data_IF_132987234581
#
_entry.id   IF_132987234581
#
_cell.length_a   1.000
_cell.length_b   1.000
_cell.length_c   1.000
_cell.angle_alpha   90.00
_cell.angle_beta   90.00
_cell.angle_gamma   90.00
#
_symmetry.space_group_name_H-M   'P 1'
#
loop_
_entity.id
_entity.type
_entity.pdbx_description
1 polymer ?
#
# COMPACT_ATOMS: atom_id res chain seq x y z
N UNK A 1 -10.31 13.77 0.11
CA UNK A 1 -9.70 13.76 -0.68
C UNK A 1 -10.34 13.30 -2.17
N UNK A 2 -11.77 13.04 -2.33
CA UNK A 2 -11.88 12.76 -3.66
C UNK A 2 -12.17 14.49 -4.36
N UNK A 3 -12.97 14.96 -3.54
CA UNK A 3 -13.48 16.83 -4.12
C UNK A 3 -12.06 17.72 -4.17
N UNK A 4 -10.79 16.54 -3.82
CA UNK A 4 -9.13 17.00 -4.44
C UNK A 4 -8.73 16.74 -5.48
N UNK A 5 -9.62 15.52 -6.20
CA UNK A 5 -9.20 15.37 -7.87
C UNK A 5 -8.21 13.73 -6.43
N UNK A 6 -8.33 13.03 -5.85
CA UNK A 6 -7.95 12.41 -5.56
C UNK A 6 -9.02 11.05 -5.97
N UNK A 7 -7.97 9.99 -6.42
CA UNK A 7 -8.86 8.99 -7.06
C UNK A 7 -8.45 7.26 -6.66
N UNK A 8 -7.72 7.60 -5.27
CA UNK A 8 -7.10 6.43 -5.10
C UNK A 8 -6.29 6.35 -3.74
N UNK A 9 -6.45 5.21 -3.12
CA UNK A 9 -5.64 5.79 -1.84
C UNK A 9 -5.11 4.10 -1.51
N UNK A 10 -3.49 4.46 -0.79
CA UNK A 10 -3.01 3.40 -0.11
C UNK A 10 -3.40 3.25 1.28
N UNK A 11 -3.63 2.00 1.69
CA UNK A 11 -3.87 1.68 3.17
C UNK A 11 -3.69 0.42 3.77
N UNK A 12 -2.89 0.64 5.02
CA UNK A 12 -2.68 -0.61 5.15
C UNK A 12 -4.04 -1.49 6.62
N UNK A 13 -4.31 -2.26 6.20
CA UNK A 13 -5.96 -2.72 6.45
C UNK A 13 -5.48 -3.23 8.17
N UNK A 14 -4.61 -3.53 8.62
CA UNK A 14 -3.36 -3.81 9.91
C UNK A 14 -2.58 -2.68 10.32
N UNK A 15 -2.20 -2.35 10.71
CA UNK A 15 -1.38 -1.58 11.30
C UNK A 15 -1.02 -1.31 12.56
N UNK A 16 0.62 -1.62 13.22
CA UNK A 16 0.69 -2.02 14.10
C UNK A 16 1.27 -1.39 15.06
N UNK A 17 1.73 -0.26 14.50
CA UNK A 17 2.61 0.92 15.15
C UNK A 17 2.20 2.09 14.96
N UNK A 18 1.60 2.82 13.85
CA UNK A 18 1.60 4.65 13.94
C UNK A 18 0.01 4.77 14.57
N UNK A 19 -0.73 4.23 13.75
CA UNK A 19 -2.53 4.08 14.00
C UNK A 19 -2.81 3.43 15.66
N UNK A 20 -2.02 2.64 15.60
CA UNK A 20 -1.55 1.51 17.01
C UNK A 20 -3.46 0.46 17.00
N UNK A 21 -3.50 -0.29 16.91
CA UNK A 21 -4.75 -1.42 18.17
C UNK A 21 -4.59 -0.81 19.47
N UNK A 22 -5.58 -0.37 19.92
CA UNK A 22 -6.51 -0.42 19.21
C UNK A 22 -7.55 0.21 18.00
N UNK A 23 -8.40 -0.10 17.22
CA UNK A 23 -8.85 0.64 16.41
C UNK A 23 -9.68 1.94 17.26
N UNK A 24 -10.31 3.06 16.27
CA UNK A 24 -10.98 4.36 17.05
C UNK A 24 -12.52 3.35 18.20
N UNK A 25 -12.77 2.13 17.60
CA UNK A 25 -13.49 1.66 18.34
C UNK A 25 -13.26 0.99 19.83
N UNK A 26 -12.10 0.51 19.99
CA UNK A 26 -11.39 -0.13 21.14
C UNK A 26 -11.00 -1.63 20.60
N UNK A 27 -11.45 -2.06 18.99
CA UNK A 27 -11.17 -3.20 19.04
C UNK A 27 -10.25 -3.41 18.20
N UNK A 28 -9.36 -4.64 18.69
CA UNK A 28 -7.86 -5.41 18.00
C UNK A 28 -8.29 -5.92 16.77
N UNK A 29 -7.15 -5.83 16.13
CA UNK A 29 -7.40 -6.80 14.62
C UNK A 29 -7.37 -8.43 15.14
N UNK A 30 -6.42 -8.81 15.98
CA UNK A 30 -6.31 -10.22 16.39
C UNK A 30 -6.61 -9.92 18.20
N UNK A 31 -6.01 -11.62 18.65
CA UNK A 31 -5.41 -11.69 20.38
C UNK A 31 -4.59 -11.02 20.54
N UNK A 32 -4.66 -10.60 21.44
CA UNK A 32 -3.28 -10.36 22.19
C UNK A 32 -2.19 -11.36 22.22
N UNK A 33 -1.24 -11.13 21.64
CA UNK A 33 0.03 -12.38 21.47
C UNK A 33 0.23 -13.52 20.32
N UNK A 34 -1.37 -12.71 19.48
CA UNK A 34 -1.96 -13.98 18.30
C UNK A 34 -1.97 -13.35 17.23
N UNK A 35 -0.84 -12.74 16.48
CA UNK A 35 -1.34 -12.29 15.22
C UNK A 35 -1.73 -13.53 14.15
N UNK A 36 -2.43 -12.82 13.15
CA UNK A 36 -3.27 -13.39 12.38
C UNK A 36 -4.04 -14.65 12.99
N UNK A 37 -4.11 -15.21 13.81
CA UNK A 37 -4.77 -16.01 14.46
C UNK A 37 -6.38 -15.33 14.84
N UNK A 38 -7.52 -16.25 14.53
CA UNK A 38 -8.97 -15.74 14.92
C UNK A 38 -8.97 -14.39 14.84
N UNK A 39 -9.20 -13.79 13.31
CA UNK A 39 -9.56 -12.50 12.98
C UNK A 39 -10.94 -11.56 13.62
N UNK A 40 -10.36 -10.64 14.27
CA UNK A 40 -11.54 -10.06 15.10
C UNK A 40 -12.74 -9.69 14.23
N UNK A 41 -13.89 -10.06 13.99
CA UNK A 41 -15.35 -9.85 13.30
C UNK A 41 -15.38 -7.86 13.21
N UNK A 42 -15.23 -7.55 14.96
CA UNK A 42 -16.06 -6.20 15.23
C UNK A 42 -14.45 -5.14 14.69
N UNK A 43 -13.20 -5.38 14.50
CA UNK A 43 -12.29 -4.81 13.44
C UNK A 43 -12.29 -4.36 12.37
N UNK A 44 -12.69 -5.67 11.58
CA UNK A 44 -12.84 -5.76 9.95
C UNK A 44 -14.40 -5.70 9.73
N UNK A 45 -14.73 -5.82 10.25
CA UNK A 45 -16.72 -5.21 10.15
C UNK A 45 -16.41 -3.03 9.96
N UNK A 46 -15.04 -2.70 10.99
CA UNK A 46 -14.79 -2.00 10.48
C UNK A 46 -14.02 -1.27 9.45
N UNK A 47 -13.19 -1.82 9.05
CA UNK A 47 -12.11 -1.53 8.07
C UNK A 47 -13.42 -2.05 7.07
N UNK A 48 -14.27 -2.59 6.32
CA UNK A 48 -14.85 -2.64 5.87
C UNK A 48 -16.01 -1.80 5.09
N UNK A 49 -16.24 -0.96 6.57
CA UNK A 49 -17.24 0.27 6.26
C UNK A 49 -16.52 1.33 5.69
N UNK A 50 -14.77 1.43 5.94
CA UNK A 50 -14.24 2.15 5.51
C UNK A 50 -13.73 2.19 4.13
N UNK A 51 -13.64 0.82 3.57
CA UNK A 51 -13.71 0.58 1.72
C UNK A 51 -15.29 0.48 1.48
N UNK A 52 -16.45 0.54 2.19
CA UNK A 52 -17.33 1.14 1.25
C UNK A 52 -17.33 2.49 1.24
N UNK A 53 -16.96 3.30 2.10
CA UNK A 53 -16.90 4.98 1.56
C UNK A 53 -16.12 4.79 0.21
N UNK A 54 -14.64 4.25 0.31
CA UNK A 54 -13.90 4.22 -0.90
C UNK A 54 -14.54 3.99 -1.92
N UNK A 55 -15.51 3.03 -2.06
CA UNK A 55 -16.01 2.42 -2.97
C UNK A 55 -17.37 3.64 -3.86
N UNK A 56 -18.09 3.61 -2.56
CA UNK A 56 -19.11 4.67 -2.71
C UNK A 56 -18.77 6.20 -3.11
N UNK A 57 -17.33 6.47 -3.31
CA UNK A 57 -17.06 7.72 -3.78
C UNK A 57 -15.66 7.57 -4.91
N UNK A 58 -16.00 6.19 -5.44
CA UNK A 58 -15.34 6.16 -6.56
C UNK A 58 -13.62 5.82 -6.46
N UNK A 59 -13.00 5.72 -5.41
CA UNK A 59 -11.60 5.10 -4.95
C UNK A 59 -11.44 4.43 -4.93
N UNK A 60 -9.97 3.74 -5.90
CA UNK A 60 -9.34 2.88 -5.80
C UNK A 60 -8.74 2.72 -4.65
N UNK A 61 -8.52 1.41 -4.19
CA UNK A 61 -7.79 0.99 -2.71
C UNK A 61 -6.60 -0.05 -3.26
N UNK A 62 -5.55 0.48 -3.34
CA UNK A 62 -4.30 0.05 -3.46
C UNK A 62 -4.49 -0.59 -1.53
N UNK A 63 -4.26 -2.03 -1.14
CA UNK A 63 -4.71 -2.58 0.20
C UNK A 63 -3.37 -3.36 0.10
N UNK A 64 -2.42 -2.90 1.52
CA UNK A 64 -1.67 -3.70 1.74
C UNK A 64 -2.36 -4.35 2.84
N UNK A 65 -2.85 -5.69 2.78
CA UNK A 65 -3.03 -6.59 4.13
C UNK A 65 -2.32 -6.70 5.02
N UNK A 66 -1.48 -6.85 4.97
CA UNK A 66 -0.18 -7.12 6.51
C UNK A 66 1.32 -6.76 5.94
N UNK A 67 1.19 -5.44 6.28
CA UNK A 67 2.28 -4.87 5.74
C UNK A 67 3.75 -4.90 6.35
N UNK A 68 4.91 -5.84 5.56
CA UNK A 68 5.88 -6.05 6.05
C UNK A 68 6.94 -5.36 6.89
N UNK A 69 6.54 -3.85 6.51
CA UNK A 69 7.53 -2.48 7.59
C UNK A 69 8.71 -2.52 7.05
N UNK A 70 9.18 -1.13 6.91
CA UNK A 70 10.79 -0.78 6.77
C UNK A 70 11.83 -1.76 7.61
N UNK A 71 12.40 -2.50 6.47
CA UNK A 71 13.66 -2.86 6.86
C UNK A 71 13.33 -4.07 7.94
N UNK A 72 12.23 -5.04 7.55
CA UNK A 72 11.16 -5.70 8.28
C UNK A 72 11.79 -5.53 10.33
N UNK A 73 11.33 -4.07 10.22
CA UNK A 73 10.97 -3.33 11.72
C UNK A 73 9.65 -3.68 12.16
N UNK A 74 9.47 -2.73 13.60
CA UNK A 74 8.66 -2.28 14.59
C UNK A 74 7.16 -1.70 13.54
N UNK A 75 7.83 -1.61 12.71
CA UNK A 75 6.30 -0.65 12.03
C UNK A 75 6.27 -1.37 10.77
N UNK A 76 5.96 -2.98 10.76
CA UNK A 76 5.43 -3.48 10.13
C UNK A 76 5.41 -5.17 10.81
N UNK A 77 4.56 -5.82 10.17
CA UNK A 77 4.44 -7.35 10.90
C UNK A 77 5.40 -8.79 10.40
N UNK A 78 6.69 -7.86 9.58
CA UNK A 78 7.88 -9.03 9.34
C UNK A 78 8.13 -9.84 10.38
N UNK A 79 8.01 -9.40 11.68
CA UNK A 79 9.21 -10.32 12.82
C UNK A 79 7.64 -11.21 13.65
N UNK A 80 6.67 -11.38 13.31
CA UNK A 80 5.61 -11.79 14.02
C UNK A 80 4.90 -12.94 12.26
N UNK A 81 4.90 -12.22 11.21
CA UNK A 81 4.71 -13.29 9.86
C UNK A 81 5.86 -14.41 10.01
N UNK A 82 6.96 -14.24 10.56
CA UNK A 82 8.07 -15.12 10.68
C UNK A 82 8.17 -16.28 11.24
N UNK A 83 7.56 -16.02 12.79
CA UNK A 83 6.91 -17.12 13.93
C UNK A 83 5.28 -17.62 13.72
N UNK A 84 5.04 -16.90 12.53
CA UNK A 84 3.58 -17.52 12.48
C UNK A 84 3.73 -18.63 11.17
N UNK A 85 3.21 -19.90 11.57
CA UNK A 85 2.74 -21.00 10.42
C UNK A 85 2.33 -20.48 9.38
N UNK A 86 2.49 -21.24 8.15
CA UNK A 86 2.32 -20.59 6.94
C UNK A 86 0.61 -20.55 6.50
N UNK A 87 0.37 -22.03 7.18
CA UNK A 87 -1.36 -22.31 7.30
C UNK A 87 -2.07 -21.44 7.66
N UNK A 88 -1.15 -21.09 8.99
CA UNK A 88 -2.35 -19.66 9.86
C UNK A 88 -2.36 -18.39 8.62
N UNK A 89 -0.99 -18.41 8.04
CA UNK A 89 -1.20 -16.66 7.03
C UNK A 89 -2.14 -16.64 5.72
N UNK A 90 -2.22 -18.68 5.30
CA UNK A 90 -2.83 -18.71 4.23
C UNK A 90 -4.56 -18.51 4.53
N UNK A 91 -5.18 -18.95 6.46
CA UNK A 91 -5.93 -18.99 6.93
C UNK A 91 -6.36 -17.51 6.78
N UNK A 92 -5.62 -16.56 7.16
CA UNK A 92 -5.68 -14.96 7.24
C UNK A 92 -6.51 -14.98 6.17
N UNK A 93 -5.29 -15.14 4.72
CA UNK A 93 -5.75 -14.21 3.63
C UNK A 93 -7.16 -14.92 2.93
N UNK A 94 -6.93 -16.44 3.09
CA UNK A 94 -8.59 -16.67 2.86
C UNK A 94 -10.15 -15.56 3.57
N UNK A 95 -9.26 -15.32 4.83
CA UNK A 95 -10.26 -14.65 6.07
C UNK A 95 -10.71 -13.25 4.98
N UNK A 96 -9.81 -12.50 4.80
CA UNK A 96 -9.59 -11.69 4.18
C UNK A 96 -9.92 -10.98 2.73
N UNK A 97 -9.79 -12.49 2.27
CA UNK A 97 -9.83 -12.45 0.92
C UNK A 97 -11.98 -12.60 0.74
N UNK A 98 -12.17 -13.48 1.51
CA UNK A 98 -13.70 -13.77 1.77
C UNK A 98 -14.12 -12.39 2.00
N UNK A 99 -14.09 -12.22 3.33
CA UNK A 99 -14.95 -10.44 3.70
C UNK A 99 -15.14 -9.24 2.71
N UNK A 100 -13.89 -9.19 1.59
CA UNK A 100 -13.55 -8.00 0.77
C UNK A 100 -13.71 -8.46 -0.82
N UNK A 101 -14.35 -10.02 -0.64
CA UNK A 101 -14.50 -10.46 -2.41
C UNK A 101 -15.26 -9.52 -2.88
N UNK A 102 -16.61 -8.73 -2.71
CA UNK A 102 -17.38 -7.68 -3.38
C UNK A 102 -17.23 -6.48 -3.58
N UNK A 103 -15.55 -6.56 -3.20
CA UNK A 103 -15.27 -4.64 -3.57
C UNK A 103 -14.55 -4.76 -5.49
N UNK A 104 -15.25 -4.40 -6.01
CA UNK A 104 -14.52 -4.53 -7.43
C UNK A 104 -13.37 -3.15 -6.89
N UNK A 105 -13.12 -2.03 -6.33
CA UNK A 105 -12.01 -1.60 -5.81
C UNK A 105 -10.78 -1.88 -4.94
N UNK A 106 -10.69 -3.11 -5.54
CA UNK A 106 -9.18 -3.17 -4.71
C UNK A 106 -7.77 -3.84 -5.35
N UNK A 107 -6.70 -3.23 -5.51
CA UNK A 107 -5.58 -3.91 -5.53
C UNK A 107 -5.11 -4.21 -4.53
N UNK A 108 -4.55 -5.49 -4.26
CA UNK A 108 -3.89 -6.34 -2.83
C UNK A 108 -2.47 -6.00 -2.99
N UNK A 109 -2.05 -5.66 -2.36
CA UNK A 109 -0.73 -4.86 -1.98
C UNK A 109 0.08 -5.80 -1.26
N UNK A 110 1.05 -6.65 -1.65
CA UNK A 110 1.92 -7.66 -0.90
C UNK A 110 3.35 -7.00 -0.32
N UNK A 111 4.04 -7.67 0.55
CA UNK A 111 5.42 -6.86 0.95
C UNK A 111 5.05 -5.85 1.80
N UNK A 112 5.71 -4.41 1.45
CA UNK A 112 5.93 -3.54 2.13
C UNK A 112 6.88 -3.35 2.38
N UNK A 113 7.65 -2.03 2.25
CA UNK A 113 9.35 -1.42 2.10
C UNK A 113 10.26 -2.31 3.56
N UNK A 114 9.96 -3.10 2.42
CA UNK A 114 11.24 -3.99 2.42
C UNK A 114 11.41 -5.43 1.01
N UNK A 115 12.57 -5.30 1.27
CA UNK A 115 12.92 -6.72 0.37
C UNK A 115 12.66 -8.33 1.27
N UNK A 116 11.69 -9.00 0.88
CA UNK A 116 10.89 -9.95 1.99
C UNK A 116 12.02 -11.22 1.24
N UNK A 117 13.04 -11.17 0.25
CA UNK A 117 14.05 -11.90 0.47
C UNK A 117 15.14 -12.28 1.26
N UNK A 118 15.48 -10.59 1.40
CA UNK A 118 16.80 -10.10 2.05
C UNK A 118 16.07 -10.60 4.18
N UNK A 119 14.90 -10.79 4.59
CA UNK A 119 14.43 -10.68 5.22
C UNK A 119 14.03 -11.95 5.84
N UNK A 120 14.53 -13.71 4.68
CA UNK A 120 13.35 -14.62 4.34
C UNK A 120 11.98 -14.57 4.73
N UNK A 121 11.15 -13.70 4.19
CA UNK A 121 9.81 -13.28 4.56
C UNK A 121 8.89 -13.80 3.35
N UNK A 122 9.87 -13.76 2.04
CA UNK A 122 8.85 -14.33 1.56
C UNK A 122 7.60 -15.39 0.94
N UNK A 123 7.94 -16.29 1.71
CA UNK A 123 7.38 -17.54 1.98
C UNK A 123 6.10 -17.34 2.63
N UNK A 124 6.38 -16.34 3.75
CA UNK A 124 5.57 -15.48 4.56
C UNK A 124 3.96 -14.70 3.69
N UNK A 125 5.23 -14.09 3.01
CA UNK A 125 3.97 -13.11 2.00
C UNK A 125 3.32 -14.05 0.96
N UNK A 126 3.80 -15.10 0.60
CA UNK A 126 3.02 -16.31 -0.73
C UNK A 126 2.24 -16.95 0.14
N UNK A 127 2.51 -16.81 1.41
CA UNK A 127 1.10 -17.95 2.59
C UNK A 127 0.47 -16.91 2.25
N UNK A 128 0.10 -15.49 2.57
CA UNK A 128 -1.29 -14.49 2.84
C UNK A 128 -1.76 -14.69 1.19
N UNK A 129 -1.11 -14.18 0.13
CA UNK A 129 -1.24 -14.39 -1.41
C UNK A 129 -2.00 -15.49 -1.81
N UNK A 130 -1.62 -16.60 -1.54
CA UNK A 130 -2.31 -18.35 -1.49
C UNK A 130 -3.51 -18.24 -1.09
N UNK A 131 -3.87 -17.44 0.09
CA UNK A 131 -5.19 -17.81 0.74
C UNK A 131 -5.97 -16.81 0.08
N UNK A 132 -5.70 -15.28 -0.10
CA UNK A 132 -6.95 -14.90 -1.05
C UNK A 132 -6.99 -15.42 -2.18
N UNK A 133 -5.89 -15.24 -3.45
CA UNK A 133 -6.51 -15.87 -4.22
C UNK A 133 -7.13 -17.38 -4.31
N UNK A 134 -6.76 -18.09 -3.55
CA UNK A 134 -7.76 -19.29 -3.46
C UNK A 134 -9.46 -19.13 -3.22
N UNK A 135 -9.67 -17.71 -2.72
CA UNK A 135 -11.31 -17.48 -2.63
C UNK A 135 -11.91 -15.97 -3.89
N UNK A 136 -10.65 -15.33 -3.87
CA UNK A 136 -10.88 -14.58 -5.39
C UNK A 136 -9.65 -15.02 -6.43
N UNK A 137 -9.85 -15.80 -7.32
CA UNK A 137 -9.01 -16.28 -8.51
C UNK A 137 -9.23 -15.20 -9.05
N UNK A 138 -7.90 -14.50 -9.75
CA UNK A 138 -7.75 -13.68 -10.56
C UNK A 138 -8.35 -12.06 -10.19
N UNK A 139 -8.53 -11.33 -8.92
CA UNK A 139 -7.71 -10.62 -8.47
C UNK A 139 -6.65 -10.21 -8.65
N UNK A 140 -6.26 -8.73 -8.67
CA UNK A 140 -5.12 -7.93 -9.14
C UNK A 140 -4.35 -7.28 -7.94
N UNK A 141 -3.23 -7.99 -7.90
CA UNK A 141 -2.01 -8.26 -7.04
C UNK A 141 -0.87 -7.46 -7.92
N UNK A 142 -0.14 -6.54 -6.49
CA UNK A 142 0.65 -6.01 -7.00
C UNK A 142 2.39 -6.31 -5.71
N UNK A 143 3.13 -5.68 -5.55
CA UNK A 143 3.52 -5.92 -4.26
C UNK A 143 4.28 -4.51 -4.25
N UNK A 144 4.93 -3.86 -2.46
CA UNK A 144 5.52 -2.59 -1.93
C UNK A 144 6.83 -3.29 -1.77
N UNK A 145 8.09 -2.78 -2.47
CA UNK A 145 9.39 -3.61 -2.07
C UNK A 145 9.91 -2.31 -1.46
N UNK A 146 11.30 -2.40 -0.86
CA UNK A 146 11.94 -1.26 -0.29
C UNK A 146 12.36 -0.45 -1.25
N UNK A 147 12.98 1.03 -0.92
CA UNK A 147 12.85 2.15 -1.58
C UNK A 147 14.01 1.92 -2.04
N UNK A 148 13.90 2.59 -3.94
CA UNK A 148 14.37 2.48 -4.71
C UNK A 148 14.59 1.32 -5.67
N UNK A 149 13.97 0.18 -5.21
CA UNK A 149 13.16 -0.82 -5.73
C UNK A 149 11.89 -0.98 -6.62
N UNK A 150 11.83 -1.80 -7.42
CA UNK A 150 10.41 -1.81 -7.91
C UNK A 150 9.87 -3.43 -7.63
N UNK A 151 8.03 -3.53 -7.78
CA UNK A 151 8.01 -5.06 -7.45
C UNK A 151 8.83 -6.10 -7.88
N UNK A 152 8.85 -5.65 -9.43
CA UNK A 152 9.53 -6.75 -10.19
C UNK A 152 10.95 -6.99 -9.46
N UNK A 153 11.62 -6.16 -9.03
CA UNK A 153 12.85 -6.20 -8.56
C UNK A 153 12.75 -7.31 -7.19
N UNK A 154 11.72 -7.38 -6.61
CA UNK A 154 11.43 -7.69 -4.56
C UNK A 154 10.81 -9.36 -5.59
N UNK A 155 9.70 -9.24 -6.57
CA UNK A 155 8.56 -10.22 -6.35
C UNK A 155 8.16 -10.56 -7.60
N UNK A 156 9.29 -11.01 -8.11
CA UNK A 156 9.25 -11.75 -9.85
C UNK A 156 8.23 -13.08 -9.65
N UNK A 157 7.24 -12.63 -9.85
CA UNK A 157 5.64 -13.73 -9.79
C UNK A 157 4.73 -13.70 -10.35
N UNK A 158 4.46 -15.10 -11.11
CA UNK A 158 3.20 -14.93 -11.86
C UNK A 158 1.88 -14.17 -11.53
N UNK A 159 1.59 -14.08 -10.31
CA UNK A 159 0.65 -13.26 -9.38
C UNK A 159 1.41 -11.86 -9.91
N UNK A 160 1.73 -11.17 -9.97
CA UNK A 160 2.39 -9.89 -9.51
C UNK A 160 1.82 -9.42 -10.92
N UNK A 161 0.31 -8.71 -11.65
CA UNK A 161 0.19 -8.08 -12.26
C UNK A 161 0.07 -6.65 -12.88
N UNK A 162 0.63 -5.91 -11.79
CA UNK A 162 0.71 -4.33 -11.95
C UNK A 162 2.16 -4.06 -11.10
N UNK A 163 3.05 -3.66 -11.50
CA UNK A 163 4.47 -3.17 -11.22
C UNK A 163 4.04 -2.08 -10.72
N UNK A 164 4.92 -1.82 -9.21
CA UNK A 164 5.07 -0.59 -8.18
C UNK A 164 6.47 -0.46 -8.42
N UNK A 165 6.15 1.26 -8.49
CA UNK A 165 7.97 1.75 -8.74
C UNK A 165 7.82 2.72 -7.28
N UNK A 166 8.99 2.72 -6.33
CA UNK A 166 9.27 2.99 -5.11
C UNK A 166 10.58 4.20 -5.46
N UNK A 167 10.98 5.73 -5.48
CA UNK A 167 11.88 6.17 -6.02
C UNK A 167 11.91 7.57 -5.70
N UNK A 168 12.58 8.45 -5.05
CA UNK A 168 12.53 9.40 -4.85
C UNK A 168 13.57 10.40 -5.59
N UNK A 169 12.54 11.48 -5.70
CA UNK A 169 13.12 12.81 -6.44
C UNK A 169 13.64 12.54 -7.37
N UNK A 170 15.09 13.21 -7.75
CA UNK A 170 15.64 13.53 -9.42
C UNK A 170 16.18 11.76 -9.67
N UNK A 171 16.13 11.04 -9.20
CA UNK A 171 16.43 9.29 -9.34
C UNK A 171 14.80 8.69 -9.68
N UNK A 172 13.69 9.80 -9.75
CA UNK A 172 12.33 9.10 -9.99
C UNK A 172 12.36 8.89 -11.76
N UNK A 173 12.60 9.59 -12.60
CA UNK A 173 12.92 9.51 -14.23
C UNK A 173 13.48 8.43 -14.69
N UNK A 174 14.71 8.18 -14.37
CA UNK A 174 15.81 6.96 -14.75
C UNK A 174 14.73 5.77 -14.24
N UNK A 175 14.35 5.74 -12.71
CA UNK A 175 13.87 4.96 -12.53
C UNK A 175 12.58 4.38 -12.98
N UNK A 176 11.40 5.07 -13.29
CA UNK A 176 10.32 4.84 -14.04
C UNK A 176 10.54 4.63 -15.97
N UNK A 177 11.30 5.10 -16.07
CA UNK A 177 12.04 4.36 -17.47
C UNK A 177 11.79 3.11 -17.50
N UNK A 178 13.36 2.63 -16.49
CA UNK A 178 13.62 1.32 -16.42
C UNK A 178 12.87 0.52 -16.31
N UNK A 179 11.89 0.79 -15.14
CA UNK A 179 11.05 0.10 -15.19
C UNK A 179 9.77 -0.74 -15.96
N UNK A 180 9.54 0.80 -16.58
CA UNK A 180 8.90 1.01 -18.24
C UNK A 180 9.23 0.16 -19.29
N UNK A 181 10.55 0.03 -19.31
CA UNK A 181 11.32 -0.69 -20.22
C UNK A 181 11.01 -2.47 -19.56
N UNK A 182 11.44 -2.91 -18.87
CA UNK A 182 11.63 -4.12 -17.77
C UNK A 182 10.20 -4.58 -17.97
N UNK A 183 9.34 -3.94 -17.64
CA UNK A 183 7.66 -4.67 -17.31
C UNK A 183 6.74 -4.19 -18.84
N UNK A 184 7.35 -3.89 -19.40
CA UNK A 184 6.70 -3.14 -20.97
C UNK A 184 4.82 -3.92 -20.95
N UNK A 185 4.50 -5.32 -20.47
CA UNK A 185 3.43 -5.84 -20.33
C UNK A 185 2.67 -5.56 -19.40
N UNK A 186 2.99 -4.94 -18.47
CA UNK A 186 2.06 -4.92 -16.68
C UNK A 186 2.24 -3.39 -16.82
N UNK A 187 1.13 -2.80 -16.34
CA UNK A 187 0.95 -1.54 -16.19
C UNK A 187 1.47 -1.46 -15.04
N UNK A 188 2.15 -0.13 -14.74
CA UNK A 188 3.21 0.64 -13.46
C UNK A 188 2.42 1.37 -12.76
N UNK A 189 2.44 1.43 -11.33
CA UNK A 189 1.69 2.46 -10.67
C UNK A 189 3.31 3.29 -9.64
N UNK A 190 3.29 4.23 -9.46
CA UNK A 190 4.42 4.99 -8.71
C UNK A 190 3.29 4.83 -7.37
N UNK A 191 4.49 4.21 -6.59
CA UNK A 191 3.31 3.45 -5.10
C UNK A 191 4.58 4.62 -3.84
N UNK A 192 5.13 4.96 -3.88
CA UNK A 192 6.11 5.57 -2.89
C UNK A 192 7.32 6.19 -3.62
N UNK A 193 6.99 7.66 -2.93
CA UNK A 193 8.48 8.62 -3.30
C UNK A 193 8.70 9.67 -2.12
N UNK A 194 9.60 10.24 -1.89
CA UNK A 194 9.52 11.22 -0.87
C UNK A 194 8.42 12.40 -0.17
N UNK A 195 8.25 11.70 0.90
CA UNK A 195 6.34 12.64 1.50
C UNK A 195 6.76 14.49 1.97
N UNK A 196 5.97 14.85 1.54
CA UNK A 196 5.37 16.68 1.84
C UNK A 196 5.84 16.01 3.55
N UNK A 197 6.43 17.60 3.97
CA UNK A 197 7.25 17.57 4.86
C UNK A 197 7.71 16.46 5.97
N UNK A 198 8.21 15.76 5.43
CA UNK A 198 9.77 14.57 5.28
C UNK A 198 11.11 15.15 5.24
N UNK A 199 11.99 14.80 6.05
CA UNK A 199 13.23 14.98 5.59
C UNK A 199 13.07 16.67 4.90
N UNK A 200 14.34 16.38 3.85
CA UNK A 200 14.51 17.54 2.89
C UNK A 200 13.84 17.59 2.02
N UNK A 201 12.38 17.33 1.65
CA UNK A 201 11.38 17.05 0.92
C UNK A 201 11.14 18.56 0.42
N UNK A 202 11.30 19.49 -0.50
CA UNK A 202 10.51 20.33 -0.95
C UNK A 202 9.87 19.86 -2.22
N UNK A 203 9.33 21.21 -1.83
CA UNK A 203 7.91 21.21 -3.16
C UNK A 203 7.81 21.25 -4.50
N UNK A 204 9.15 21.49 -4.89
CA UNK A 204 9.82 21.03 -6.06
C UNK A 204 10.16 19.07 -6.20
N UNK A 205 10.67 18.72 -5.21
CA UNK A 205 10.67 17.40 -5.38
C UNK A 205 9.12 16.72 -5.47
N UNK A 206 8.46 17.38 -4.73
CA UNK A 206 6.86 16.86 -4.86
C UNK A 206 6.58 17.00 -5.81
N UNK A 207 6.29 17.80 -6.64
CA UNK A 207 6.21 17.96 -8.05
C UNK A 207 6.51 17.01 -8.89
N UNK A 208 7.97 17.27 -9.05
CA UNK A 208 8.95 16.02 -9.94
C UNK A 208 8.67 14.98 -9.77
N UNK A 209 8.31 14.27 -9.00
CA UNK A 209 7.71 12.97 -8.53
C UNK A 209 6.63 12.61 -9.60
N UNK A 210 5.74 13.97 -9.36
CA UNK A 210 4.70 13.17 -9.66
C UNK A 210 4.66 13.36 -11.44
N UNK A 211 4.98 14.46 -11.84
CA UNK A 211 5.21 14.89 -13.09
C UNK A 211 6.20 13.80 -13.91
N UNK A 212 7.33 13.53 -13.31
CA UNK A 212 7.88 12.36 -13.87
C UNK A 212 7.62 10.87 -13.70
N UNK A 213 6.96 10.57 -12.82
CA UNK A 213 6.33 9.43 -12.66
C UNK A 213 5.02 9.35 -14.03
N UNK A 214 4.29 10.54 -14.15
CA UNK A 214 3.01 10.29 -14.95
C UNK A 214 3.97 10.43 -16.71
N UNK A 215 4.33 11.54 -17.01
CA UNK A 215 4.78 11.44 -18.36
C UNK A 215 6.08 10.17 -18.40
N UNK A 216 6.89 9.65 -17.31
CA UNK A 216 7.13 8.19 -17.64
C UNK A 216 6.67 7.25 -18.04
N UNK A 217 5.26 7.35 -18.07
CA UNK A 217 4.59 5.83 -18.64
C UNK A 217 3.84 5.32 -16.97
N UNK A 218 3.93 6.16 -15.98
CA UNK A 218 2.91 5.34 -14.91
C UNK A 218 1.71 5.89 -14.83
N UNK A 219 0.66 4.53 -14.87
CA UNK A 219 -1.04 4.54 -14.49
C UNK A 219 -1.26 5.35 -13.40
N UNK A 220 0.02 5.20 -12.65
CA UNK A 220 -1.17 6.42 -11.26
C UNK A 220 0.30 7.08 -10.16
N UNK A 221 0.12 7.77 -9.29
CA UNK A 221 0.73 8.61 -8.79
C UNK A 221 0.21 7.88 -7.28
N UNK A 222 0.82 7.84 -6.01
CA UNK A 222 0.82 8.05 -4.32
C UNK A 222 1.44 8.86 -4.26
N UNK A 223 0.47 10.00 -3.43
CA UNK A 223 1.59 10.93 -2.92
C UNK A 223 1.39 10.75 -1.45
N UNK A 224 2.62 11.15 -0.57
CA UNK A 224 2.74 11.10 0.76
C UNK A 224 2.42 12.42 1.49
N UNK A 225 2.23 12.48 2.71
CA UNK A 225 2.77 13.78 3.84
C UNK A 225 2.40 12.75 4.81
N UNK A 226 3.43 13.48 5.72
CA UNK A 226 3.82 13.15 7.23
C UNK A 226 2.60 12.96 8.11
N UNK A 227 2.06 14.05 8.22
CA UNK A 227 0.89 13.40 8.98
C UNK A 227 -0.34 13.16 8.88
N UNK A 228 -0.55 13.01 7.11
CA UNK A 228 -1.73 12.24 7.06
C UNK A 228 -1.25 10.56 7.25
N UNK A 229 -0.34 10.19 6.98
CA UNK A 229 -0.02 8.44 6.95
C UNK A 229 0.66 8.61 8.62
N UNK A 230 0.82 9.19 9.66
CA UNK A 230 1.03 8.86 10.64
C UNK A 230 -0.43 9.11 11.60
N UNK A 231 -1.39 9.91 11.11
CA UNK A 231 -2.21 10.20 11.73
C UNK A 231 -1.95 11.18 12.77
N UNK A 232 -0.88 11.93 12.75
CA UNK A 232 -0.48 13.10 13.53
C UNK A 232 -1.75 13.78 14.01
N UNK A 233 -1.92 14.43 15.29
CA UNK A 233 -3.33 14.58 15.91
C UNK A 233 -3.72 16.24 15.14
N UNK A 234 -2.97 17.00 14.03
CA UNK A 234 -3.20 17.74 13.31
C UNK A 234 -3.54 17.64 11.65
N UNK A 235 -3.50 15.84 11.08
CA UNK A 235 -2.96 15.31 10.34
C UNK A 235 -4.56 16.16 9.16
N UNK A 236 -5.39 16.20 9.40
CA UNK A 236 -6.49 17.65 9.12
C UNK A 236 -6.32 18.78 8.34
N UNK A 237 -5.30 19.39 8.67
CA UNK A 237 -5.00 20.41 8.12
C UNK A 237 -3.84 20.09 7.20
N UNK A 238 -3.19 18.92 7.18
CA UNK A 238 -2.56 18.52 6.22
C UNK A 238 -3.44 17.75 4.74
N UNK A 239 -4.49 18.10 5.21
CA UNK A 239 -5.61 17.77 3.24
C UNK A 239 -5.26 19.06 2.71
N UNK A 240 -4.83 20.29 2.85
CA UNK A 240 -4.67 21.53 2.03
C UNK A 240 -3.23 22.10 2.66
N UNK A 241 -2.46 21.42 1.58
CA UNK A 241 -0.66 21.63 1.76
C UNK A 241 -0.27 22.41 0.47
N UNK A 242 0.73 23.03 0.11
CA UNK A 242 1.23 22.92 -1.32
C UNK A 242 0.87 21.57 -2.12
N UNK A 243 1.58 20.79 -1.96
CA UNK A 243 1.59 19.06 -2.28
C UNK A 243 0.14 18.94 -2.99
N UNK A 244 -0.86 18.58 -1.89
CA UNK A 244 -1.91 18.61 -1.97
C UNK A 244 -2.69 19.20 -3.28
N UNK A 245 -2.36 20.89 -3.34
CA UNK A 245 -3.04 21.60 -4.24
C UNK A 245 -2.00 21.10 -5.67
N UNK A 246 -0.98 20.66 -5.75
CA UNK A 246 -0.12 20.35 -6.67
C UNK A 246 -0.80 18.96 -7.47
N UNK A 247 -1.15 18.28 -6.59
CA UNK A 247 -1.72 16.94 -7.06
C UNK A 247 -2.96 17.32 -7.66
N UNK A 248 -3.67 18.22 -7.01
CA UNK A 248 -5.38 18.40 -7.12
C UNK A 248 -5.17 19.38 -8.97
N UNK A 249 -4.34 19.94 -9.17
CA UNK A 249 -3.98 20.45 -10.64
C UNK A 249 -3.64 19.26 -11.34
N UNK A 250 -2.95 18.34 -11.24
CA UNK A 250 -2.65 17.18 -12.13
C UNK A 250 -4.00 16.63 -12.13
N UNK A 251 -4.93 16.36 -10.86
CA UNK A 251 -6.01 15.50 -11.31
C UNK A 251 -7.27 16.07 -12.37
N UNK A 252 -6.81 17.76 -12.40
CA UNK A 252 -8.00 18.53 -13.06
C UNK A 252 -7.16 18.15 -14.41
N UNK A 253 -6.19 17.67 -15.24
CA UNK A 253 -5.36 18.02 -16.13
C UNK A 253 -5.83 16.48 -16.56
N UNK A 254 -5.39 15.38 -15.82
CA UNK A 254 -5.34 14.18 -16.13
C UNK A 254 -6.30 13.12 -16.04
N UNK A 255 -7.92 14.05 -15.41
CA UNK A 255 -8.92 12.73 -15.04
C UNK A 255 -10.29 13.65 -15.87
#
# INVERSE_FOLDING_TARGET
>A
RRAAGFNTILVELVEPHFAGPPNRNGDLPFPEGSPFTAPSRAYFQHARAVIDLALKHHILVLLAHAYVGFGCGKEGWCNAMLRTPDATLEDYGRYVGTLLADYPNIIWVHGGDADARVYQAMGKVEAVFRGIDAVLPGALHTAHCSRQFSAIDCYDRPWLKVNTTYSECDQTPAKIVLDRHRAAAMPSIYIEGRYEEEKDATPLCIRSQLWWSYLGGSAGHVFGNRRVWRFEADWRDALDTPGTRAMTVAGKLLG
#
